data_IF_513385143000
#
_entry.id   IF_513385143000
#
_cell.length_a   1.000
_cell.length_b   1.000
_cell.length_c   1.000
_cell.angle_alpha   90.00
_cell.angle_beta   90.00
_cell.angle_gamma   90.00
#
_symmetry.space_group_name_H-M   'P 1'
#
loop_
_entity.id
_entity.type
_entity.pdbx_description
1 polymer ?
#
# COMPACT_ATOMS: atom_id res chain seq x y z
N UNK A 1 -1.83 -24.58 -3.87
CA UNK A 1 -1.39 -24.71 -5.64
C UNK A 1 -0.97 -23.47 -6.18
N UNK A 2 -0.09 -23.11 -7.44
CA UNK A 2 1.03 -22.40 -7.75
C UNK A 2 -0.09 -20.35 -8.02
N UNK A 3 -0.91 -20.59 -8.43
CA UNK A 3 -1.99 -19.94 -8.61
C UNK A 3 -2.42 -18.80 -7.25
N UNK A 4 -1.91 -19.28 -6.18
CA UNK A 4 -1.81 -18.66 -4.77
C UNK A 4 -1.20 -17.34 -4.38
N UNK A 5 -0.28 -17.41 -5.66
CA UNK A 5 1.38 -16.67 -5.55
C UNK A 5 0.44 -15.04 -6.11
N UNK A 6 -1.08 -15.42 -7.20
CA UNK A 6 -1.38 -14.31 -7.96
C UNK A 6 -2.29 -13.61 -6.88
N UNK A 7 -2.76 -12.26 -6.57
CA UNK A 7 -3.69 -11.73 -5.35
C UNK A 7 -4.85 -11.23 -6.47
N UNK A 8 -5.76 -11.86 -6.23
CA UNK A 8 -6.95 -11.09 -6.55
C UNK A 8 -7.46 -10.46 -5.86
N UNK A 9 -7.61 -10.72 -4.36
CA UNK A 9 -8.08 -10.29 -3.77
C UNK A 9 -7.18 -9.87 -2.36
N UNK A 10 -6.94 -8.47 -1.77
CA UNK A 10 -5.90 -8.13 -0.71
C UNK A 10 -6.30 -8.06 0.22
N UNK A 11 -6.27 -8.73 1.49
CA UNK A 11 -6.93 -7.99 2.53
C UNK A 11 -6.44 -6.87 3.21
N UNK A 12 -7.15 -6.45 4.03
CA UNK A 12 -7.32 -5.61 4.81
C UNK A 12 -7.02 -5.50 6.36
N UNK A 13 -5.98 -5.52 7.30
CA UNK A 13 -5.93 -5.75 8.20
C UNK A 13 -6.94 -5.03 9.09
N UNK A 14 -7.34 -5.41 10.20
CA UNK A 14 -8.24 -4.90 11.30
C UNK A 14 -7.66 -3.44 11.63
N UNK A 15 -8.79 -2.21 11.82
CA UNK A 15 -8.25 -1.00 12.15
C UNK A 15 -7.70 -0.76 13.24
N UNK A 16 -7.63 -1.40 14.47
CA UNK A 16 -6.89 -1.38 15.55
C UNK A 16 -5.57 -1.64 15.51
N UNK A 17 -4.94 -2.46 14.38
CA UNK A 17 -3.67 -2.77 13.99
C UNK A 17 -2.90 -1.64 13.41
N UNK A 18 -3.66 -0.80 12.60
CA UNK A 18 -3.61 0.36 12.14
C UNK A 18 -4.06 1.59 12.39
N UNK A 19 -3.67 2.15 13.88
CA UNK A 19 -4.48 3.39 14.57
C UNK A 19 -4.07 4.74 13.88
N UNK A 20 -5.65 5.30 13.71
CA UNK A 20 -5.83 6.88 13.55
C UNK A 20 -5.86 7.37 14.72
N UNK A 21 -4.71 8.31 15.53
CA UNK A 21 -4.95 8.91 16.74
C UNK A 21 -4.80 10.13 16.34
N UNK A 22 -6.34 11.61 16.61
CA UNK A 22 -5.87 12.69 16.99
C UNK A 22 -5.10 13.29 17.84
N UNK A 23 -4.59 14.25 17.12
CA UNK A 23 -3.40 15.08 18.29
C UNK A 23 -4.17 16.12 18.70
N UNK A 24 -3.47 17.13 19.40
CA UNK A 24 -3.70 18.84 19.92
C UNK A 24 -3.56 19.37 18.89
N UNK A 25 -4.68 20.77 18.41
CA UNK A 25 -4.87 21.49 17.12
C UNK A 25 -5.56 20.97 16.35
N UNK A 26 -6.44 19.47 15.92
CA UNK A 26 -7.13 18.90 15.46
C UNK A 26 -6.36 18.10 14.18
N UNK A 27 -4.73 17.96 14.18
CA UNK A 27 -4.02 17.25 13.28
C UNK A 27 -4.47 15.74 13.99
N UNK A 28 -3.79 14.81 12.98
CA UNK A 28 -3.61 13.16 12.81
C UNK A 28 -2.43 12.88 12.81
N UNK A 29 -2.35 11.71 13.80
CA UNK A 29 -0.93 10.42 13.78
C UNK A 29 -1.92 9.70 12.81
N UNK A 30 -1.43 9.06 11.58
CA UNK A 30 -1.85 7.80 11.74
C UNK A 30 -0.63 6.65 11.18
N UNK A 31 -0.87 5.14 11.31
CA UNK A 31 -0.18 4.40 10.80
C UNK A 31 0.49 4.36 9.43
N UNK A 32 1.55 3.93 9.14
CA UNK A 32 2.21 3.76 7.86
C UNK A 32 1.33 3.18 6.52
N UNK A 33 1.12 2.17 7.22
CA UNK A 33 0.09 1.35 6.60
C UNK A 33 -1.57 1.82 5.98
N UNK A 34 -2.20 3.02 6.68
CA UNK A 34 -2.90 3.56 5.92
C UNK A 34 -3.29 4.48 4.76
N UNK A 35 -1.45 4.78 4.66
CA UNK A 35 -0.99 5.46 3.35
C UNK A 35 -0.82 4.53 2.31
N UNK A 36 -0.23 3.39 2.68
CA UNK A 36 -0.04 1.86 1.59
C UNK A 36 -1.14 1.54 1.45
N UNK A 37 -1.73 1.09 2.31
CA UNK A 37 -3.47 1.00 1.65
C UNK A 37 -4.09 1.80 0.94
N UNK A 38 -4.23 2.93 1.53
CA UNK A 38 -4.73 4.15 0.68
C UNK A 38 -4.44 4.13 -0.82
N UNK A 39 -3.23 4.02 -1.38
CA UNK A 39 -2.24 3.96 -2.68
C UNK A 39 -3.03 2.98 -3.28
N UNK A 40 -3.14 1.77 -2.71
CA UNK A 40 -3.75 0.30 -3.36
C UNK A 40 -4.84 1.18 -3.95
N UNK A 41 -6.33 1.27 -2.98
CA UNK A 41 -7.41 1.50 -2.96
C UNK A 41 -7.59 2.71 -4.35
N UNK A 42 -7.11 3.53 -4.04
CA UNK A 42 -6.78 4.64 -5.24
C UNK A 42 -6.30 4.60 -6.35
N UNK A 43 -5.73 3.23 -6.86
CA UNK A 43 -4.94 2.95 -7.87
C UNK A 43 -5.71 1.72 -8.40
N UNK A 44 -6.37 0.98 -7.70
CA UNK A 44 -7.27 -0.18 -8.02
C UNK A 44 -8.59 0.64 -8.75
N UNK A 45 -9.12 1.41 -8.11
CA UNK A 45 -10.83 2.52 -8.30
C UNK A 45 -10.42 3.55 -9.60
N UNK A 46 -8.87 3.75 -10.00
CA UNK A 46 -8.56 4.64 -11.07
C UNK A 46 -8.34 3.53 -12.32
N UNK A 47 -8.29 2.32 -12.22
CA UNK A 47 -7.71 0.93 -13.05
C UNK A 47 -8.97 0.66 -13.45
N UNK A 48 -10.25 0.90 -12.65
CA UNK A 48 -11.43 0.48 -12.60
C UNK A 48 -11.86 1.31 -13.56
N UNK A 49 -12.16 2.60 -13.31
CA UNK A 49 -12.41 3.87 -13.93
C UNK A 49 -12.01 3.47 -15.74
N UNK A 50 -11.37 3.82 -15.82
CA UNK A 50 -9.83 3.16 -16.79
C UNK A 50 -10.46 2.42 -18.06
N UNK A 51 -10.79 1.22 -17.32
CA UNK A 51 -11.86 0.07 -17.72
C UNK A 51 -12.96 0.20 -18.36
N UNK A 52 -13.62 0.78 -17.19
CA UNK A 52 -15.16 1.32 -17.54
C UNK A 52 -15.17 2.14 -18.72
N UNK A 53 -14.21 3.32 -18.94
CA UNK A 53 -14.29 4.46 -20.10
C UNK A 53 -13.20 3.98 -21.25
N UNK A 54 -13.22 2.58 -21.20
CA UNK A 54 -12.19 1.88 -22.54
C UNK A 54 -10.84 3.22 -23.33
N UNK A 55 -10.49 3.13 -21.70
CA UNK A 55 -8.84 4.22 -21.89
C UNK A 55 -8.07 2.95 -23.29
N UNK A 56 -7.27 4.03 -23.69
CA UNK A 56 -5.98 3.10 -24.18
C UNK A 56 -5.25 2.28 -23.66
N UNK A 57 -4.93 1.08 -24.82
CA UNK A 57 -4.11 0.20 -23.59
C UNK A 57 -2.83 0.35 -22.97
N UNK A 58 -1.92 1.43 -23.52
CA UNK A 58 -1.34 1.61 -22.76
C UNK A 58 -1.52 2.74 -21.37
N UNK A 59 -2.58 2.85 -21.34
CA UNK A 59 -2.77 4.05 -20.40
C UNK A 59 -3.34 2.73 -19.11
N UNK A 60 -3.92 1.84 -19.77
CA UNK A 60 -4.67 0.60 -18.63
C UNK A 60 -3.44 0.06 -18.08
N UNK A 61 -2.08 -0.54 -19.07
CA UNK A 61 -0.84 -1.12 -18.50
C UNK A 61 -0.28 -0.06 -17.52
N UNK A 62 0.03 0.87 -18.13
CA UNK A 62 0.62 1.88 -16.89
C UNK A 62 -0.32 1.78 -15.57
N UNK A 63 -1.23 1.70 -15.07
CA UNK A 63 -2.54 1.97 -14.37
C UNK A 63 -2.04 0.61 -13.63
N UNK A 64 -1.92 -0.76 -14.28
CA UNK A 64 -1.65 -2.19 -13.79
C UNK A 64 -0.47 -2.24 -12.59
N UNK A 65 0.46 -1.65 -13.50
CA UNK A 65 2.32 -1.30 -13.39
C UNK A 65 2.14 -0.62 -12.05
N UNK A 66 1.55 0.36 -11.68
CA UNK A 66 1.43 1.47 -10.51
C UNK A 66 0.64 1.04 -9.07
N UNK A 67 -0.46 -0.01 -10.07
CA UNK A 67 -1.18 -0.73 -8.74
C UNK A 67 -0.43 -1.91 -8.05
N UNK A 68 0.20 -2.60 -9.11
CA UNK A 68 1.14 -3.55 -8.80
C UNK A 68 2.22 -3.67 -8.00
N UNK A 69 2.86 -2.05 -8.01
CA UNK A 69 3.67 -1.36 -7.32
C UNK A 69 3.26 -0.94 -6.03
N UNK A 70 2.11 -0.36 -6.11
CA UNK A 70 1.66 -0.40 -4.38
C UNK A 70 1.27 -1.24 -3.88
N UNK A 71 0.68 -2.60 -4.59
CA UNK A 71 0.89 -3.35 -3.66
C UNK A 71 1.80 -4.41 -2.92
N UNK A 72 3.20 -4.24 -4.26
CA UNK A 72 4.40 -4.27 -3.55
C UNK A 72 4.58 -4.02 -2.32
N UNK A 73 4.89 -2.45 -1.76
CA UNK A 73 5.27 -1.37 -1.40
C UNK A 73 4.27 -1.49 0.24
N UNK A 74 2.67 -2.13 -0.18
CA UNK A 74 2.38 -2.60 1.05
C UNK A 74 2.64 -3.77 1.72
N UNK A 75 3.13 -5.16 0.82
CA UNK A 75 3.25 -5.96 1.37
C UNK A 75 4.94 -5.98 1.71
N UNK A 76 5.88 -5.15 1.02
CA UNK A 76 7.00 -5.58 1.25
C UNK A 76 7.90 -4.10 0.61
N UNK A 77 7.39 -2.96 1.48
CA UNK A 77 8.13 -1.66 1.03
C UNK A 77 9.51 -1.72 0.73
N UNK A 78 10.53 -1.27 -0.46
CA UNK A 78 11.58 -0.73 -0.48
C UNK A 78 12.32 -2.27 -1.46
N UNK A 79 11.38 -3.41 -1.38
CA UNK A 79 12.61 -4.80 -1.45
C UNK A 79 12.75 -4.48 -3.10
N UNK A 80 11.46 -3.56 -4.00
CA UNK A 80 12.25 -4.00 -5.65
C UNK A 80 11.79 -2.13 -5.61
N UNK A 81 12.83 -1.66 -5.91
CA UNK A 81 13.27 -0.24 -6.43
C UNK A 81 13.27 0.53 -5.25
N UNK A 82 12.94 2.24 -5.60
CA UNK A 82 13.34 3.07 -4.45
C UNK A 82 11.65 2.64 -3.52
N UNK A 83 12.08 2.95 -2.45
CA UNK A 83 10.67 2.39 -1.27
C UNK A 83 10.07 3.94 -1.33
N UNK A 84 8.36 3.70 -1.52
CA UNK A 84 7.55 4.55 -1.09
C UNK A 84 7.98 5.47 0.26
N UNK A 85 8.12 6.89 0.59
CA UNK A 85 8.19 7.76 1.29
C UNK A 85 7.03 8.74 1.82
N UNK A 86 6.89 8.70 2.83
CA UNK A 86 6.14 9.88 3.33
C UNK A 86 6.69 10.90 3.31
N UNK A 87 6.30 11.93 4.68
CA UNK A 87 6.03 13.31 4.74
C UNK A 87 7.32 13.64 5.49
N UNK A 88 8.82 14.10 5.15
CA UNK A 88 10.24 14.56 5.41
C UNK A 88 11.26 13.06 4.34
N UNK A 89 10.68 12.83 3.45
CA UNK A 89 11.34 11.58 2.61
C UNK A 89 11.63 10.33 3.54
N UNK A 90 11.01 10.41 4.51
CA UNK A 90 11.11 8.73 5.81
C UNK A 90 10.30 7.55 4.64
N UNK A 91 11.07 6.64 4.70
CA UNK A 91 10.76 5.29 4.18
C UNK A 91 9.03 4.69 4.92
N UNK A 92 8.28 4.71 4.14
CA UNK A 92 6.96 3.97 5.23
C UNK A 92 7.45 2.49 5.61
N UNK A 93 6.61 2.32 6.99
CA UNK A 93 6.92 1.01 6.89
C UNK A 93 5.76 0.12 6.23
N UNK A 94 6.55 -1.09 5.95
CA UNK A 94 5.16 -2.03 5.13
C UNK A 94 4.90 -3.49 6.51
N UNK A 95 3.57 -4.17 5.32
CA UNK A 95 3.49 -5.33 6.86
C UNK A 95 4.37 -6.05 6.93
N UNK A 96 5.33 -6.23 5.85
CA UNK A 96 6.76 -6.95 6.12
C UNK A 96 7.48 -6.80 7.28
N UNK A 97 7.68 -5.41 7.84
CA UNK A 97 8.46 -4.89 8.22
C UNK A 97 7.77 -4.96 9.65
N UNK A 98 6.85 -4.52 9.38
CA UNK A 98 5.82 -4.94 11.23
C UNK A 98 6.23 -5.91 11.84
N UNK A 99 6.77 -7.12 11.30
CA UNK A 99 6.99 -8.71 11.33
C UNK A 99 8.34 -8.88 12.11
N UNK A 100 9.31 -7.94 11.06
CA UNK A 100 10.50 -7.93 10.77
C UNK A 100 11.51 -7.41 11.86
N UNK A 101 13.22 -7.31 12.46
CA UNK A 101 13.99 -6.27 13.03
C UNK A 101 13.46 -5.89 14.53
N UNK A 102 13.79 -5.55 15.33
CA UNK A 102 14.33 -5.35 16.80
C UNK A 102 12.66 -4.49 17.34
N UNK A 103 12.21 -3.84 16.17
CA UNK A 103 11.13 -3.14 16.40
C UNK A 103 10.10 -4.24 15.67
N UNK A 104 10.31 -5.12 15.33
CA UNK A 104 9.37 -5.94 14.99
C UNK A 104 8.30 -6.92 15.63
N UNK A 105 7.19 -7.23 15.54
CA UNK A 105 6.22 -8.20 16.62
C UNK A 105 6.91 -9.04 16.80
N UNK A 106 7.94 -10.07 16.33
CA UNK A 106 8.57 -10.96 16.91
C UNK A 106 10.17 -10.49 16.95
N UNK A 107 10.90 -11.08 18.13
CA UNK A 107 12.25 -10.50 18.62
C UNK A 107 13.33 -11.41 17.80
#
# INVERSE_FOLDING_TARGET
KPEWMIMDVVPVIPPELRPMVQLDGGRFATSDLNDLYRRVINRNNRLKRLLDLGAPSIIVRNEKRMLQESVDALINNGRRGRPVTGPGNRPLKSLSDMLKGKQGRFR
#
